data_IF_674764996538
#
_entry.id   IF_674764996538
#
_cell.length_a   1.000
_cell.length_b   1.000
_cell.length_c   1.000
_cell.angle_alpha   90.00
_cell.angle_beta   90.00
_cell.angle_gamma   90.00
#
_symmetry.space_group_name_H-M   'P 1'
#
loop_
_entity.id
_entity.type
_entity.pdbx_description
1 polymer ?
#
# COMPACT_ATOMS: atom_id res chain seq x y z
N UNK A 1 -56.84 -6.93 -5.43
CA UNK A 1 -57.24 -5.17 -6.17
C UNK A 1 -57.61 -4.21 -5.11
N UNK A 2 -56.59 -3.66 -4.01
CA UNK A 2 -56.91 -2.86 -3.16
C UNK A 2 -56.50 -1.64 -3.32
N UNK A 3 -57.48 -0.32 -2.98
CA UNK A 3 -57.48 1.10 -3.59
C UNK A 3 -56.87 1.38 -1.87
N UNK A 4 -55.14 2.20 -2.54
CA UNK A 4 -54.92 3.17 -1.52
C UNK A 4 -55.67 4.38 -1.82
N UNK A 5 -55.80 5.11 -0.40
CA UNK A 5 -56.55 6.35 -0.06
C UNK A 5 -55.82 7.31 -0.47
N UNK A 6 -55.97 8.39 -1.00
CA UNK A 6 -54.98 9.70 -1.57
C UNK A 6 -54.62 10.49 -0.83
N UNK A 7 -53.73 10.61 -0.80
CA UNK A 7 -52.93 12.06 0.72
C UNK A 7 -53.43 13.33 0.13
N UNK A 8 -53.92 14.10 1.01
CA UNK A 8 -54.44 15.78 0.58
C UNK A 8 -53.33 16.55 0.50
N UNK A 9 -52.97 17.08 -0.45
CA UNK A 9 -51.76 18.01 -1.02
C UNK A 9 -51.75 18.91 -0.07
N UNK A 10 -50.75 19.57 0.03
CA UNK A 10 -50.51 21.07 0.29
C UNK A 10 -51.40 22.07 -0.36
N UNK A 11 -51.99 22.52 0.79
CA UNK A 11 -52.92 24.10 0.23
C UNK A 11 -51.57 25.14 -0.02
N UNK A 12 -51.75 25.49 -1.12
CA UNK A 12 -50.87 26.51 -1.71
C UNK A 12 -51.55 27.86 -1.47
N UNK A 13 -51.23 28.07 0.16
CA UNK A 13 -51.24 29.60 0.09
C UNK A 13 -50.65 30.70 -0.62
N UNK A 14 -52.14 31.36 -1.32
CA UNK A 14 -51.51 32.66 -2.36
C UNK A 14 -50.25 33.54 -1.96
N UNK A 15 -49.57 33.51 -2.53
CA UNK A 15 -48.34 34.67 -2.86
C UNK A 15 -49.04 35.95 -3.00
N UNK A 16 -49.06 36.34 -2.04
CA UNK A 16 -48.65 37.86 -1.83
C UNK A 16 -47.72 38.65 -1.97
N UNK A 17 -47.77 39.80 -3.46
CA UNK A 17 -46.69 40.18 -4.14
C UNK A 17 -45.68 40.64 -3.00
N UNK A 18 -44.55 40.73 -2.68
CA UNK A 18 -43.61 41.41 -1.65
C UNK A 18 -43.97 42.70 -2.41
N UNK A 19 -43.88 43.41 -1.63
CA UNK A 19 -43.51 44.99 -2.00
C UNK A 19 -42.31 45.30 -2.51
N UNK A 20 -42.43 45.68 -3.93
CA UNK A 20 -41.23 46.21 -4.69
C UNK A 20 -39.93 47.34 -3.66
N UNK A 21 -40.48 48.06 -2.42
CA UNK A 21 -39.35 48.37 -1.99
C UNK A 21 -38.83 47.40 -0.90
N UNK A 22 -39.34 46.47 -0.57
CA UNK A 22 -38.71 45.85 0.39
C UNK A 22 -37.30 44.93 -0.38
N UNK A 23 -37.58 44.73 -1.20
CA UNK A 23 -36.95 44.18 -2.22
C UNK A 23 -35.24 44.76 -2.71
N UNK A 24 -35.90 45.97 -3.02
CA UNK A 24 -34.70 46.98 -2.81
C UNK A 24 -33.93 47.26 -1.32
N UNK A 25 -34.72 47.20 -0.05
CA UNK A 25 -33.89 47.50 0.90
C UNK A 25 -32.86 46.36 1.17
N UNK A 26 -33.68 44.84 0.91
CA UNK A 26 -32.96 43.50 1.15
C UNK A 26 -31.56 44.07 0.20
N UNK A 27 -31.90 44.40 -1.19
CA UNK A 27 -30.41 44.32 -1.90
C UNK A 27 -29.47 45.25 -1.16
N UNK A 28 -29.77 46.39 -0.68
CA UNK A 28 -28.96 47.47 -0.12
C UNK A 28 -28.43 46.68 0.93
N UNK A 29 -28.88 46.20 2.20
CA UNK A 29 -28.60 45.14 2.95
C UNK A 29 -27.38 44.25 2.38
N UNK A 30 -27.53 43.69 1.65
CA UNK A 30 -27.27 42.45 1.00
C UNK A 30 -25.74 43.02 0.42
N UNK A 31 -26.12 44.43 -0.45
CA UNK A 31 -24.88 44.82 -0.95
C UNK A 31 -23.65 45.48 -0.02
N UNK A 32 -24.23 46.11 1.05
CA UNK A 32 -23.52 46.94 2.65
C UNK A 32 -23.03 45.58 3.23
N UNK A 33 -23.29 44.29 3.51
CA UNK A 33 -22.68 43.13 3.79
C UNK A 33 -21.56 43.19 3.38
N UNK A 34 -21.77 42.37 1.73
CA UNK A 34 -20.71 41.82 1.12
C UNK A 34 -19.58 43.11 1.24
N UNK A 35 -19.31 44.77 1.25
CA UNK A 35 -18.67 45.81 1.43
C UNK A 35 -17.74 45.54 2.23
N UNK A 36 -18.86 44.85 3.86
CA UNK A 36 -17.87 45.21 5.14
C UNK A 36 -17.39 43.51 5.11
N UNK A 37 -17.40 42.72 4.65
CA UNK A 37 -16.45 41.27 4.52
C UNK A 37 -15.59 41.67 3.32
N UNK A 38 -15.73 42.05 2.37
CA UNK A 38 -14.53 42.70 1.88
C UNK A 38 -13.65 43.51 2.79
N UNK A 39 -13.97 44.43 3.59
CA UNK A 39 -12.84 45.11 4.12
C UNK A 39 -12.27 44.29 5.80
N UNK A 40 -13.42 43.31 5.82
CA UNK A 40 -12.72 42.44 6.90
C UNK A 40 -11.11 41.70 6.46
N UNK A 41 -11.59 41.27 4.87
CA UNK A 41 -11.00 40.05 4.23
C UNK A 41 -9.22 41.32 4.29
N UNK A 42 -9.87 42.41 3.92
CA UNK A 42 -8.32 43.54 3.26
C UNK A 42 -7.41 43.50 4.82
N UNK A 43 -8.34 43.58 6.09
CA UNK A 43 -7.74 43.62 7.39
C UNK A 43 -6.55 42.53 7.22
N UNK A 44 -7.68 41.56 7.11
CA UNK A 44 -6.58 39.70 7.65
C UNK A 44 -5.76 39.47 6.70
N UNK A 45 -5.43 40.42 5.42
CA UNK A 45 -4.52 39.95 5.15
C UNK A 45 -3.26 40.97 5.16
N UNK A 46 -3.70 42.19 5.83
CA UNK A 46 -2.49 42.96 6.21
C UNK A 46 -1.92 42.09 7.56
N UNK A 47 -2.53 41.60 8.23
CA UNK A 47 -2.10 40.85 9.76
C UNK A 47 -1.25 39.56 9.57
N UNK A 48 -1.69 39.12 8.02
CA UNK A 48 -1.09 38.05 7.67
C UNK A 48 0.44 38.31 7.12
N UNK A 49 0.28 39.57 6.61
CA UNK A 49 1.42 39.89 5.60
C UNK A 49 2.44 40.20 6.41
N UNK A 50 1.83 40.59 8.21
CA UNK A 50 2.39 41.44 9.17
C UNK A 50 3.19 39.86 9.48
N UNK A 51 2.67 39.35 10.22
CA UNK A 51 3.03 38.16 11.21
C UNK A 51 4.02 37.51 9.78
N UNK A 52 3.92 37.10 8.36
CA UNK A 52 4.97 36.73 7.63
C UNK A 52 6.22 37.02 7.52
N UNK A 53 6.41 38.94 7.50
CA UNK A 53 7.43 39.50 7.86
C UNK A 53 8.12 39.57 9.35
N UNK A 54 7.16 39.14 9.65
CA UNK A 54 7.96 39.09 11.73
C UNK A 54 8.43 37.41 11.91
N UNK A 55 7.72 36.67 10.91
CA UNK A 55 8.76 34.74 10.81
C UNK A 55 9.93 34.81 10.72
N UNK A 56 9.38 36.01 9.31
CA UNK A 56 10.90 36.08 8.22
C UNK A 56 12.23 36.71 9.13
N UNK A 57 11.85 37.81 9.72
CA UNK A 57 12.97 38.40 10.62
C UNK A 57 13.17 37.30 11.85
N UNK A 58 12.51 36.75 12.40
CA UNK A 58 13.00 35.69 13.40
C UNK A 58 14.15 34.94 12.94
N UNK A 59 13.61 33.92 11.14
CA UNK A 59 14.17 32.84 10.99
C UNK A 59 15.13 33.47 10.34
N UNK A 60 15.64 34.70 10.15
CA UNK A 60 17.15 35.24 9.95
C UNK A 60 17.73 35.25 10.67
N UNK A 61 17.55 35.98 11.84
CA UNK A 61 18.08 36.17 12.62
C UNK A 61 18.47 34.68 14.08
N UNK A 62 17.73 33.48 13.77
CA UNK A 62 17.96 32.05 14.34
C UNK A 62 19.30 31.77 12.95
N UNK A 63 18.72 31.87 11.76
CA UNK A 63 19.92 31.05 10.68
C UNK A 63 21.14 31.76 10.62
N UNK A 64 21.49 33.05 11.22
CA UNK A 64 23.07 33.20 11.04
C UNK A 64 23.93 32.96 12.36
N UNK A 65 25.10 31.59 12.27
CA UNK A 65 25.12 31.17 12.77
C UNK A 65 26.66 31.92 13.64
N UNK A 66 26.40 33.31 12.76
CA UNK A 66 28.13 33.68 13.06
C UNK A 66 28.06 34.49 14.58
N UNK A 67 27.65 34.54 15.07
CA UNK A 67 27.53 35.05 16.23
C UNK A 67 27.73 34.40 17.63
N UNK A 68 27.85 33.17 17.51
CA UNK A 68 28.44 31.99 18.74
C UNK A 68 29.80 31.94 18.54
N UNK A 69 30.43 32.76 19.20
CA UNK A 69 31.87 33.08 20.05
C UNK A 69 32.37 32.60 20.05
N UNK A 70 34.07 31.91 19.72
CA UNK A 70 34.98 31.06 19.81
C UNK A 70 34.56 31.16 21.52
N UNK A 71 35.16 29.85 21.70
CA UNK A 71 35.54 28.95 22.95
C UNK A 71 37.31 28.54 22.73
N UNK A 72 37.98 27.93 23.52
CA UNK A 72 39.07 27.79 23.16
C UNK A 72 38.93 26.53 23.40
N UNK A 73 39.89 25.84 22.68
CA UNK A 73 40.06 24.25 22.70
C UNK A 73 41.19 23.68 23.69
N UNK A 74 40.73 22.64 24.25
CA UNK A 74 41.85 22.33 25.15
C UNK A 74 41.97 20.67 24.68
N UNK A 75 42.55 19.73 24.20
CA UNK A 75 43.02 18.08 24.24
C UNK A 75 43.01 17.48 24.85
N UNK A 76 42.13 16.61 25.67
CA UNK A 76 42.33 15.62 25.99
C UNK A 76 41.92 14.30 25.32
N UNK A 77 43.47 13.16 25.09
CA UNK A 77 43.02 11.62 24.43
C UNK A 77 42.73 11.10 25.24
N UNK A 78 41.76 9.93 25.71
CA UNK A 78 42.21 8.47 26.16
C UNK A 78 43.15 7.32 25.32
N UNK A 79 43.83 7.26 26.22
CA UNK A 79 44.61 5.98 25.64
C UNK A 79 43.94 4.47 25.79
N UNK A 80 44.17 3.59 25.07
CA UNK A 80 43.54 2.16 25.66
C UNK A 80 44.37 1.47 25.56
N UNK A 81 44.85 0.19 26.06
CA UNK A 81 46.24 -0.79 26.45
C UNK A 81 45.78 -2.15 25.62
N UNK A 82 46.89 -2.08 25.26
CA UNK A 82 47.30 -3.70 24.25
C UNK A 82 47.48 -4.60 25.47
N UNK A 83 46.92 -6.11 25.21
CA UNK A 83 47.76 -7.16 25.50
C UNK A 83 47.62 -8.17 24.52
N UNK A 84 48.40 -9.16 24.99
CA UNK A 84 49.16 -9.80 24.14
C UNK A 84 49.03 -11.65 24.12
N UNK A 85 48.55 -12.52 23.05
CA UNK A 85 49.05 -13.80 23.26
C UNK A 85 50.23 -14.31 23.10
N UNK A 86 50.41 -15.78 22.77
CA UNK A 86 49.99 -16.89 22.84
C UNK A 86 50.54 -17.96 23.82
N UNK A 87 49.79 -18.81 23.68
CA UNK A 87 50.57 -20.43 24.63
C UNK A 87 49.87 -21.91 23.90
N UNK A 88 51.06 -22.84 23.00
CA UNK A 88 50.43 -23.89 22.15
C UNK A 88 50.54 -25.48 23.70
N UNK A 89 49.56 -26.17 23.42
CA UNK A 89 49.36 -27.21 24.35
C UNK A 89 48.86 -28.65 23.35
N UNK A 90 48.87 -29.57 23.43
CA UNK A 90 48.52 -30.39 22.63
C UNK A 90 47.48 -31.35 22.85
N UNK A 91 46.55 -31.94 21.58
CA UNK A 91 46.03 -33.43 21.33
C UNK A 91 45.84 -34.30 22.81
N UNK A 92 44.96 -34.98 23.12
CA UNK A 92 44.28 -36.32 22.40
C UNK A 92 42.80 -36.34 22.13
N UNK A 93 42.34 -37.48 21.47
CA UNK A 93 41.15 -38.29 21.57
C UNK A 93 40.20 -38.03 20.51
N UNK A 94 39.68 -39.05 19.69
CA UNK A 94 38.27 -40.07 18.94
C UNK A 94 38.77 -41.23 19.91
N UNK A 95 36.86 -41.93 19.36
CA UNK A 95 35.93 -41.32 18.06
C UNK A 95 34.71 -42.83 19.36
N UNK A 96 33.59 -42.51 19.08
CA UNK A 96 32.68 -43.35 18.73
C UNK A 96 30.91 -43.01 18.16
N UNK A 97 30.78 -44.11 17.08
CA UNK A 97 29.57 -43.85 16.28
C UNK A 97 28.37 -44.38 17.25
N UNK A 98 26.86 -44.32 17.02
CA UNK A 98 25.92 -45.00 17.45
C UNK A 98 24.46 -44.78 16.98
N UNK A 99 24.32 -45.22 16.20
CA UNK A 99 22.95 -45.51 15.57
C UNK A 99 22.06 -46.51 16.07
N UNK A 100 20.59 -46.12 15.96
CA UNK A 100 19.79 -47.13 16.16
C UNK A 100 17.76 -46.41 15.68
N UNK A 101 16.98 -47.33 15.14
CA UNK A 101 16.09 -46.64 14.19
C UNK A 101 14.53 -47.20 14.91
N UNK A 102 13.59 -46.02 14.07
CA UNK A 102 12.18 -47.27 13.99
C UNK A 102 10.92 -46.95 15.25
N UNK A 103 10.31 -45.95 14.93
CA UNK A 103 8.60 -46.42 14.17
C UNK A 103 8.03 -45.83 14.19
N UNK A 104 7.10 -45.84 12.49
CA UNK A 104 6.19 -45.27 11.99
C UNK A 104 4.97 -44.86 12.46
N UNK A 105 4.46 -44.01 12.41
CA UNK A 105 3.21 -43.18 12.91
C UNK A 105 2.11 -43.39 12.02
N UNK A 106 2.32 -43.93 10.94
CA UNK A 106 1.71 -43.76 9.32
C UNK A 106 0.31 -44.43 9.43
N UNK A 107 0.14 -45.29 9.90
CA UNK A 107 -0.44 -46.97 9.60
C UNK A 107 -2.02 -47.19 10.92
N UNK A 108 -2.52 -45.79 10.82
CA UNK A 108 -4.13 -45.87 12.05
C UNK A 108 -4.43 -44.97 10.57
N UNK A 109 -6.18 -45.59 9.94
CA UNK A 109 -6.99 -44.90 9.35
C UNK A 109 -7.75 -43.36 10.10
N UNK A 110 -8.14 -43.03 9.32
CA UNK A 110 -8.64 -41.69 10.52
C UNK A 110 -10.50 -42.02 10.86
N UNK A 111 -10.63 -41.54 11.79
CA UNK A 111 -12.10 -42.19 12.54
C UNK A 111 -12.72 -41.34 11.93
N UNK A 112 -14.61 -41.86 11.71
CA UNK A 112 -15.07 -41.41 10.87
C UNK A 112 -16.52 -40.48 12.11
N UNK A 113 -16.57 -39.18 11.51
CA UNK A 113 -17.61 -38.63 12.56
C UNK A 113 -18.58 -38.90 11.92
N UNK A 114 -19.98 -39.41 12.37
CA UNK A 114 -21.19 -39.87 12.21
C UNK A 114 -22.19 -38.60 12.80
N UNK A 115 -22.78 -37.71 11.90
CA UNK A 115 -23.34 -36.74 11.80
C UNK A 115 -25.16 -36.79 12.41
N UNK A 116 -25.54 -36.78 13.78
CA UNK A 116 -26.92 -37.40 14.32
C UNK A 116 -27.79 -36.52 14.04
N UNK A 117 -28.57 -36.11 13.34
CA UNK A 117 -29.59 -35.47 13.77
C UNK A 117 -30.51 -35.61 14.57
N UNK A 118 -31.18 -34.81 15.47
CA UNK A 118 -32.29 -34.52 16.07
C UNK A 118 -32.88 -33.08 16.84
N UNK A 119 -33.87 -32.37 16.55
CA UNK A 119 -33.96 -31.41 17.04
C UNK A 119 -35.21 -32.17 18.42
N UNK A 120 -35.03 -30.92 19.50
CA UNK A 120 -35.77 -31.18 20.58
C UNK A 120 -36.43 -29.57 21.06
N UNK A 121 -37.71 -29.57 20.86
CA UNK A 121 -38.82 -27.92 21.00
C UNK A 121 -38.67 -27.84 22.97
N UNK A 122 -39.14 -26.37 23.22
CA UNK A 122 -39.20 -25.71 24.69
C UNK A 122 -37.87 -25.82 25.00
N UNK A 123 -37.52 -24.32 24.57
CA UNK A 123 -37.16 -23.45 26.11
C UNK A 123 -37.72 -21.77 25.72
N UNK A 124 -38.13 -21.58 26.78
CA UNK A 124 -38.99 -20.07 26.67
C UNK A 124 -38.01 -18.73 26.13
N UNK A 125 -38.44 -17.93 25.41
CA UNK A 125 -38.05 -16.51 25.16
C UNK A 125 -38.01 -15.81 26.56
N UNK A 126 -36.32 -15.16 26.87
CA UNK A 126 -37.16 -14.10 27.45
C UNK A 126 -37.08 -12.81 26.16
N UNK A 127 -37.71 -11.52 26.44
CA UNK A 127 -38.23 -11.16 25.80
C UNK A 127 -37.67 -9.67 24.70
N UNK A 128 -37.85 -8.89 23.68
CA UNK A 128 -37.45 -8.30 22.66
C UNK A 128 -37.91 -7.18 23.36
N UNK A 129 -36.76 -6.31 23.96
CA UNK A 129 -37.12 -5.27 24.79
C UNK A 129 -35.53 -4.72 23.90
N UNK A 130 -35.56 -4.80 22.36
CA UNK A 130 -34.56 -3.61 21.63
C UNK A 130 -35.24 -2.75 21.50
N UNK A 131 -35.22 -1.86 22.49
CA UNK A 131 -35.68 -0.42 21.62
C UNK A 131 -34.63 0.22 21.43
N UNK A 132 -35.14 0.14 19.80
CA UNK A 132 -34.44 0.65 18.95
C UNK A 132 -34.67 2.50 19.07
N UNK A 133 -33.70 2.91 19.84
CA UNK A 133 -33.46 3.91 20.31
C UNK A 133 -32.69 4.55 18.80
N UNK A 134 -33.59 5.63 18.29
CA UNK A 134 -32.69 6.53 17.13
C UNK A 134 -31.28 7.04 17.49
N UNK A 135 -29.75 6.72 17.82
CA UNK A 135 -28.64 7.35 17.06
C UNK A 135 -29.25 8.94 17.24
N UNK A 136 -29.33 9.69 18.53
CA UNK A 136 -29.19 10.83 18.22
C UNK A 136 -28.35 11.78 17.45
N UNK A 137 -28.86 12.09 16.06
CA UNK A 137 -28.27 12.49 15.30
C UNK A 137 -27.21 13.59 15.36
N UNK A 138 -26.25 13.14 14.34
CA UNK A 138 -25.15 14.41 13.86
C UNK A 138 -26.18 15.24 14.04
N UNK A 139 -25.89 16.56 14.37
CA UNK A 139 -26.27 18.09 14.56
C UNK A 139 -25.65 18.54 12.93
N UNK A 140 -25.30 17.96 12.04
CA UNK A 140 -24.38 18.65 10.80
C UNK A 140 -25.71 18.52 9.91
N UNK A 141 -26.80 19.38 9.63
CA UNK A 141 -27.54 19.10 8.26
C UNK A 141 -27.47 18.55 6.59
N UNK A 142 -26.12 18.97 6.32
CA UNK A 142 -26.06 18.91 5.18
C UNK A 142 -25.20 18.54 4.33
N UNK A 143 -23.30 17.73 5.22
CA UNK A 143 -22.28 17.08 4.64
C UNK A 143 -22.56 15.42 5.01
N UNK A 144 -23.29 15.39 6.28
CA UNK A 144 -23.40 13.65 6.78
C UNK A 144 -24.40 13.06 5.85
N UNK A 145 -25.46 13.88 5.36
CA UNK A 145 -26.20 13.02 4.83
C UNK A 145 -25.85 12.61 3.45
N UNK A 146 -24.98 13.06 2.94
CA UNK A 146 -25.09 12.70 1.17
C UNK A 146 -24.36 11.33 0.87
N UNK A 147 -23.23 11.24 1.64
CA UNK A 147 -22.57 9.87 1.58
C UNK A 147 -22.66 8.83 2.94
N UNK A 148 -23.24 7.99 2.04
CA UNK A 148 -23.06 6.54 2.95
C UNK A 148 -21.54 5.69 2.72
N UNK A 149 -21.18 6.92 4.10
CA UNK A 149 -19.34 6.53 4.68
C UNK A 149 -19.60 4.78 4.73
N UNK A 150 -20.12 4.23 5.39
CA UNK A 150 -19.86 3.25 6.18
C UNK A 150 -20.22 1.81 4.92
N UNK A 151 -21.28 2.34 4.11
CA UNK A 151 -21.26 1.31 2.40
C UNK A 151 -19.94 1.38 1.76
N UNK A 152 -19.41 2.88 1.51
CA UNK A 152 -18.40 3.16 0.92
C UNK A 152 -17.10 2.18 1.54
N UNK A 153 -16.86 2.58 2.97
CA UNK A 153 -15.19 1.97 3.39
C UNK A 153 -15.47 0.24 3.20
N UNK A 154 -16.86 -0.70 3.45
CA UNK A 154 -17.01 -2.02 3.18
C UNK A 154 -16.80 -2.56 1.67
N UNK A 155 -17.48 -1.38 0.54
CA UNK A 155 -17.33 -1.70 -0.72
C UNK A 155 -16.08 -1.71 -0.81
N UNK A 156 -14.84 -0.65 -0.58
CA UNK A 156 -13.66 -0.45 -0.90
C UNK A 156 -12.48 -1.47 -0.17
N UNK A 157 -13.10 -1.85 0.93
CA UNK A 157 -12.56 -2.96 1.34
C UNK A 157 -12.60 -4.12 0.86
N UNK A 158 -13.44 -4.74 0.30
CA UNK A 158 -14.17 -5.49 -0.42
C UNK A 158 -13.26 -5.52 -1.93
N UNK A 159 -12.53 -4.53 -2.51
CA UNK A 159 -12.42 -4.47 -3.57
C UNK A 159 -10.58 -4.30 -3.02
N UNK A 160 -10.12 -3.79 -2.25
CA UNK A 160 -8.79 -3.88 -2.21
C UNK A 160 -8.77 -5.80 -1.68
N UNK A 161 -9.39 -6.26 -0.94
CA UNK A 161 -8.88 -7.51 -0.74
C UNK A 161 -9.05 -8.82 -1.96
N UNK A 162 -9.94 -8.31 -2.81
CA UNK A 162 -10.06 -8.97 -4.12
C UNK A 162 -8.82 -9.02 -4.74
N UNK A 163 -7.98 -7.27 -4.82
CA UNK A 163 -7.25 -6.51 -5.71
C UNK A 163 -6.10 -7.70 -4.95
N UNK A 164 -5.78 -7.57 -4.19
CA UNK A 164 -4.36 -8.53 -3.37
C UNK A 164 -4.85 -9.68 -3.66
N UNK A 165 -5.69 -10.83 -3.48
CA UNK A 165 -6.08 -11.98 -4.24
C UNK A 165 -5.83 -12.24 -5.31
N UNK A 166 -5.69 -11.23 -6.31
CA UNK A 166 -5.87 -11.58 -7.73
C UNK A 166 -4.07 -11.63 -8.26
N UNK A 167 -3.74 -10.37 -7.13
CA UNK A 167 -1.75 -10.55 -6.99
C UNK A 167 -1.13 -11.95 -6.47
N UNK A 168 -1.59 -12.57 -5.32
CA UNK A 168 -1.51 -13.87 -5.01
C UNK A 168 -1.84 -14.93 -6.26
N UNK A 169 -3.04 -14.74 -6.41
CA UNK A 169 -3.01 -15.81 -7.63
C UNK A 169 -2.35 -15.65 -8.72
N UNK A 170 -2.06 -14.65 -9.80
CA UNK A 170 -1.17 -14.28 -10.74
C UNK A 170 0.16 -15.11 -10.40
N UNK A 171 0.87 -14.16 -9.29
CA UNK A 171 2.33 -15.04 -8.62
C UNK A 171 2.06 -16.65 -8.45
N UNK A 172 1.12 -17.24 -8.28
CA UNK A 172 0.94 -18.56 -8.02
C UNK A 172 0.67 -19.12 -9.35
N UNK A 173 0.14 -18.78 -10.35
CA UNK A 173 -0.36 -19.23 -11.70
C UNK A 173 0.86 -19.18 -12.49
N UNK A 174 1.85 -17.93 -12.49
CA UNK A 174 2.73 -17.77 -13.83
C UNK A 174 3.88 -17.99 -13.14
N UNK A 175 4.30 -17.32 -12.16
CA UNK A 175 5.88 -17.12 -11.55
C UNK A 175 6.30 -18.36 -10.71
N UNK A 176 5.18 -19.39 -10.01
CA UNK A 176 5.10 -20.23 -8.68
C UNK A 176 6.96 -21.32 -8.83
N UNK A 177 7.30 -21.37 -10.09
CA UNK A 177 8.17 -22.76 -10.77
C UNK A 177 9.58 -21.63 -10.59
N UNK A 178 10.57 -21.97 -9.48
CA UNK A 178 12.23 -21.71 -9.14
C UNK A 178 12.39 -22.24 -10.69
N UNK A 179 13.03 -21.06 -11.47
CA UNK A 179 14.27 -21.34 -12.03
C UNK A 179 15.78 -20.56 -11.32
N UNK A 180 16.49 -21.05 -11.06
CA UNK A 180 17.54 -20.71 -10.31
C UNK A 180 18.30 -19.76 -10.89
N UNK A 181 19.03 -20.59 -12.51
CA UNK A 181 19.56 -19.64 -13.66
C UNK A 181 19.08 -18.29 -14.11
N UNK A 182 17.60 -18.27 -14.29
CA UNK A 182 16.90 -17.30 -14.67
C UNK A 182 17.15 -16.12 -13.36
N UNK A 183 16.57 -16.68 -12.06
CA UNK A 183 16.82 -15.27 -11.21
C UNK A 183 17.97 -15.18 -11.21
N UNK A 184 19.55 -16.03 -11.14
CA UNK A 184 20.49 -15.77 -11.42
C UNK A 184 21.02 -14.63 -11.98
N UNK A 185 20.43 -14.54 -13.94
CA UNK A 185 20.65 -13.70 -14.14
C UNK A 185 19.87 -12.59 -14.89
N UNK A 186 18.81 -12.33 -13.69
CA UNK A 186 18.27 -11.14 -13.81
C UNK A 186 19.18 -9.78 -13.62
N UNK A 187 19.16 -8.79 -14.37
CA UNK A 187 19.94 -7.19 -13.62
C UNK A 187 20.01 -6.53 -12.66
N UNK A 188 20.78 -5.89 -12.48
CA UNK A 188 20.73 -5.51 -10.85
C UNK A 188 19.97 -4.79 -10.38
N UNK A 189 19.16 -3.74 -11.22
CA UNK A 189 17.93 -3.31 -10.75
C UNK A 189 16.75 -4.05 -10.84
N UNK A 190 16.60 -4.70 -11.30
CA UNK A 190 15.29 -6.22 -10.92
C UNK A 190 16.01 -6.93 -9.55
N UNK A 191 16.94 -6.72 -9.64
CA UNK A 191 17.36 -7.67 -8.08
C UNK A 191 17.28 -6.76 -6.92
N UNK A 192 17.43 -5.34 -6.84
CA UNK A 192 17.68 -4.54 -6.29
C UNK A 192 16.12 -3.82 -5.84
N UNK A 193 15.37 -4.19 -6.94
CA UNK A 193 13.94 -3.98 -6.61
C UNK A 193 13.14 -5.26 -5.71
N UNK A 194 14.10 -6.49 -5.85
CA UNK A 194 12.97 -7.69 -5.36
C UNK A 194 14.07 -7.35 -3.69
N UNK A 195 15.26 -7.11 -3.39
CA UNK A 195 15.84 -6.70 -2.27
C UNK A 195 15.53 -5.75 -1.26
N UNK A 196 14.79 -4.82 -2.15
CA UNK A 196 14.00 -3.46 -1.11
C UNK A 196 12.64 -4.14 -0.97
N UNK A 197 12.08 -5.19 -1.24
CA UNK A 197 10.96 -5.64 -0.78
C UNK A 197 11.18 -7.08 0.49
N UNK A 198 12.04 -7.40 0.47
CA UNK A 198 12.61 -8.38 1.41
C UNK A 198 14.08 -8.78 1.72
N UNK A 199 14.49 -8.65 3.06
CA UNK A 199 15.67 -8.86 3.84
C UNK A 199 16.48 -9.43 2.15
N UNK A 200 17.85 -9.47 2.14
CA UNK A 200 18.99 -9.51 1.25
C UNK A 200 19.23 -10.80 1.44
N UNK A 201 19.48 -11.53 2.87
CA UNK A 201 19.33 -12.71 3.39
C UNK A 201 18.53 -13.41 2.39
N UNK A 202 17.08 -13.47 2.72
CA UNK A 202 16.08 -14.55 2.27
C UNK A 202 15.98 -13.88 0.43
N UNK A 203 16.07 -12.87 0.17
CA UNK A 203 15.41 -13.02 -1.77
C UNK A 203 15.66 -14.61 -2.47
N UNK A 204 17.36 -14.85 -2.08
CA UNK A 204 17.40 -15.84 -2.94
C UNK A 204 16.87 -17.35 -2.32
N UNK A 205 16.40 -17.44 -1.15
CA UNK A 205 15.54 -18.30 -0.80
C UNK A 205 14.05 -18.61 -0.44
N UNK A 206 13.55 -17.11 -0.74
CA UNK A 206 12.12 -17.16 -1.10
C UNK A 206 11.81 -17.37 -2.42
N UNK A 207 12.85 -17.05 -3.74
CA UNK A 207 12.82 -17.18 -4.86
C UNK A 207 13.07 -18.55 -5.31
N UNK A 208 13.91 -19.43 -4.31
CA UNK A 208 14.42 -20.96 -4.48
C UNK A 208 13.22 -21.94 -4.15
N UNK A 209 12.20 -21.57 -3.75
CA UNK A 209 11.08 -22.66 -2.89
C UNK A 209 9.91 -21.69 -3.31
N UNK A 210 9.26 -23.22 -4.08
CA UNK A 210 7.96 -22.93 -4.84
C UNK A 210 6.67 -22.70 -3.93
N UNK A 211 6.78 -23.14 -2.44
CA UNK A 211 5.85 -22.56 -1.39
C UNK A 211 6.00 -20.72 -1.23
N UNK A 212 6.70 -20.57 -1.23
CA UNK A 212 7.26 -19.00 -1.26
C UNK A 212 7.31 -18.00 -2.51
N UNK A 213 8.66 -18.50 -3.33
CA UNK A 213 8.51 -17.80 -5.00
C UNK A 213 7.30 -16.90 -4.53
N UNK A 214 6.03 -18.15 -5.23
CA UNK A 214 4.93 -16.78 -5.35
C UNK A 214 4.19 -15.70 -4.66
N UNK A 215 4.80 -15.45 -3.46
CA UNK A 215 4.45 -14.74 -2.25
C UNK A 215 5.48 -13.52 -2.63
N UNK A 216 6.73 -13.74 -2.65
CA UNK A 216 7.58 -12.71 -3.20
C UNK A 216 7.43 -11.66 -4.38
N UNK A 217 6.69 -12.54 -5.18
CA UNK A 217 6.47 -12.00 -6.68
C UNK A 217 5.22 -10.93 -6.93
N UNK A 218 3.96 -11.66 -5.32
CA UNK A 218 2.39 -11.17 -5.28
C UNK A 218 3.18 -9.54 -4.44
N UNK A 219 4.30 -9.64 -3.25
CA UNK A 219 4.40 -8.66 -2.59
C UNK A 219 5.17 -7.69 -3.78
N UNK A 220 5.95 -8.00 -4.48
CA UNK A 220 6.63 -7.06 -5.40
C UNK A 220 5.59 -6.51 -6.83
N UNK A 221 4.13 -7.04 -6.85
CA UNK A 221 3.04 -6.27 -7.59
C UNK A 221 2.17 -5.23 -6.70
N UNK A 222 2.15 -5.71 -5.45
CA UNK A 222 1.35 -5.29 -4.21
C UNK A 222 2.17 -3.66 -4.08
N UNK A 223 3.31 -4.24 -3.92
CA UNK A 223 4.00 -2.59 -3.23
C UNK A 223 4.05 -1.73 -4.36
N UNK A 224 4.64 -1.89 -6.11
CA UNK A 224 4.09 -1.43 -7.56
C UNK A 224 3.00 -0.43 -6.76
N UNK A 225 1.90 -1.19 -7.20
CA UNK A 225 0.26 -0.66 -7.49
C UNK A 225 0.07 0.31 -6.25
N UNK A 226 0.71 -0.03 -4.67
CA UNK A 226 0.35 1.09 -3.80
C UNK A 226 1.37 2.40 -4.25
N UNK A 227 2.60 2.43 -4.34
CA UNK A 227 3.44 3.29 -4.13
C UNK A 227 2.95 4.53 -5.68
N UNK A 228 3.06 3.45 -7.00
CA UNK A 228 2.94 4.34 -8.49
C UNK A 228 1.30 4.13 -8.21
N UNK A 229 0.80 3.47 -8.15
CA UNK A 229 -0.95 3.45 -8.78
C UNK A 229 -1.81 4.48 -7.69
N UNK A 230 -2.32 3.54 -6.62
CA UNK A 230 -2.73 3.86 -5.13
C UNK A 230 -2.46 5.50 -4.74
N UNK A 231 -1.30 5.56 -4.57
CA UNK A 231 -0.72 6.56 -3.48
C UNK A 231 -1.01 7.94 -4.84
N UNK A 232 -0.09 7.34 -5.66
CA UNK A 232 0.49 8.56 -7.18
C UNK A 232 -1.25 8.35 -8.13
N UNK A 233 -1.96 9.62 -7.43
CA UNK A 233 -3.37 8.90 -8.73
C UNK A 233 -2.90 9.29 -10.15
N UNK A 234 -3.62 8.57 -10.89
CA UNK A 234 -3.84 9.15 -12.30
C UNK A 234 -4.55 10.14 -12.19
N UNK A 235 -5.31 11.26 -11.75
CA UNK A 235 -5.90 11.67 -11.72
C UNK A 235 -5.11 12.84 -11.24
N UNK A 236 -3.92 12.84 -10.28
CA UNK A 236 -3.25 13.63 -9.75
C UNK A 236 -1.90 13.95 -10.61
N UNK A 237 -2.17 13.01 -11.66
CA UNK A 237 -0.99 13.38 -12.90
C UNK A 237 -1.39 13.98 -14.09
N UNK A 238 -2.59 14.22 -14.23
CA UNK A 238 -3.17 15.07 -15.29
C UNK A 238 -3.66 16.32 -15.38
N UNK A 239 -3.56 17.09 -13.96
CA UNK A 239 -3.63 17.92 -13.90
C UNK A 239 -2.60 19.14 -13.17
N UNK A 240 -1.30 18.20 -12.64
CA UNK A 240 -0.03 18.28 -12.15
C UNK A 240 -0.21 19.49 -11.03
N UNK A 241 -1.28 19.54 -10.46
CA UNK A 241 -1.72 20.11 -9.31
C UNK A 241 -1.43 19.69 -8.08
N UNK A 242 -0.74 19.45 -7.06
CA UNK A 242 -0.31 19.10 -5.87
C UNK A 242 -0.78 20.26 -4.96
N UNK A 243 -2.22 19.65 -4.35
CA UNK A 243 -2.94 20.12 -3.20
C UNK A 243 -1.78 19.39 -1.96
N UNK A 244 -0.96 20.27 -1.08
CA UNK A 244 -0.05 19.49 0.09
C UNK A 244 -1.35 19.86 0.91
N UNK A 245 -1.87 18.45 1.12
CA UNK A 245 -2.54 18.37 1.72
C UNK A 245 -1.49 18.37 3.73
N UNK A 246 -0.88 18.14 3.64
CA UNK A 246 0.33 18.30 4.69
C UNK A 246 0.15 20.26 5.49
N UNK A 247 0.11 20.79 4.43
CA UNK A 247 0.01 21.98 5.01
C UNK A 247 -1.32 22.51 6.05
N UNK A 248 -2.19 21.55 5.86
CA UNK A 248 -3.39 21.59 6.40
C UNK A 248 -3.37 21.21 7.64
N UNK A 249 -2.64 21.27 8.76
CA UNK A 249 -2.65 21.48 10.14
C UNK A 249 -4.00 21.22 11.24
N UNK A 250 -4.92 21.75 10.55
CA UNK A 250 -6.54 21.89 11.37
C UNK A 250 -7.28 20.83 10.77
N UNK A 251 -7.94 20.14 11.67
CA UNK A 251 -9.20 18.71 11.18
C UNK A 251 -10.11 19.73 9.89
N UNK A 252 -10.19 20.86 10.54
CA UNK A 252 -11.28 21.23 9.24
C UNK A 252 -10.64 21.56 8.40
N UNK A 253 -9.40 22.26 7.69
CA UNK A 253 -9.35 22.62 6.67
C UNK A 253 -8.82 21.46 6.34
N UNK A 254 -8.59 19.97 6.68
CA UNK A 254 -7.75 18.85 6.20
C UNK A 254 -9.30 18.11 5.31
N UNK A 255 -10.61 18.19 5.79
CA UNK A 255 -11.44 18.05 5.23
C UNK A 255 -12.08 18.84 4.14
N UNK A 256 -12.03 20.33 4.29
CA UNK A 256 -12.02 20.94 3.13
C UNK A 256 -11.37 20.89 2.34
N UNK A 257 -9.55 20.48 2.05
CA UNK A 257 -8.87 20.41 1.43
C UNK A 257 -8.66 18.65 0.54
N UNK A 258 -9.64 17.84 1.34
CA UNK A 258 -10.45 16.74 0.67
C UNK A 258 -11.44 16.92 -0.10
N UNK A 259 -12.59 17.70 0.68
CA UNK A 259 -13.53 17.88 -0.24
C UNK A 259 -13.21 18.47 -1.97
N UNK A 260 -12.69 19.60 -1.89
CA UNK A 260 -11.77 20.32 -2.67
C UNK A 260 -10.58 19.53 -3.47
N UNK A 261 -10.36 18.27 -3.45
CA UNK A 261 -9.79 17.58 -3.67
C UNK A 261 -10.62 16.45 -5.06
N UNK A 262 -11.90 16.27 -4.07
CA UNK A 262 -13.18 14.77 -4.41
C UNK A 262 -13.87 15.85 -5.77
N UNK A 263 -14.10 17.30 -5.66
CA UNK A 263 -14.62 18.05 -6.46
C UNK A 263 -13.58 18.20 -7.88
N UNK A 264 -12.63 18.47 -7.39
CA UNK A 264 -11.72 18.44 -8.79
C UNK A 264 -11.32 17.40 -9.82
N UNK A 265 -11.57 16.21 -8.43
CA UNK A 265 -11.21 14.79 -9.55
C UNK A 265 -12.51 14.68 -10.28
N UNK A 266 -13.50 15.12 -9.85
CA UNK A 266 -14.68 14.99 -10.56
C UNK A 266 -15.01 15.32 -12.21
N UNK A 267 -13.81 16.94 -12.13
CA UNK A 267 -14.18 17.28 -12.91
C UNK A 267 -12.81 16.85 -13.92
N UNK A 268 -11.55 16.59 -13.49
CA UNK A 268 -11.07 16.11 -14.02
C UNK A 268 -11.31 14.77 -15.08
N UNK A 269 -12.16 13.95 -14.11
CA UNK A 269 -12.75 12.51 -14.79
C UNK A 269 -13.98 12.87 -15.59
N UNK A 270 -14.63 14.12 -16.10
CA UNK A 270 -15.54 14.58 -16.78
C UNK A 270 -14.95 15.04 -17.39
N UNK A 271 -13.75 14.96 -17.90
CA UNK A 271 -12.72 15.97 -19.10
C UNK A 271 -12.74 14.50 -20.39
N UNK A 272 -12.86 14.82 -21.71
CA UNK A 272 -13.14 14.61 -22.68
C UNK A 272 -11.98 13.52 -23.30
N UNK A 273 -11.07 14.25 -22.41
CA UNK A 273 -9.43 13.93 -22.72
C UNK A 273 -8.81 12.72 -21.48
N UNK A 274 -9.80 12.63 -20.63
CA UNK A 274 -9.30 11.50 -19.58
C UNK A 274 -9.32 10.24 -19.82
N UNK A 275 -9.90 9.85 -20.54
CA UNK A 275 -10.01 8.25 -20.76
C UNK A 275 -9.46 7.51 -21.58
N UNK A 276 -8.61 8.90 -22.42
CA UNK A 276 -7.22 8.62 -23.50
C UNK A 276 -6.15 8.25 -22.49
N UNK A 277 -6.00 9.23 -21.64
CA UNK A 277 -4.53 9.69 -20.60
C UNK A 277 -5.04 8.34 -20.04
N UNK A 278 -6.15 7.51 -19.09
CA UNK A 278 -6.44 6.89 -18.11
C UNK A 278 -5.76 5.31 -18.84
N UNK A 279 -5.96 5.06 -20.42
CA UNK A 279 -5.91 3.75 -20.94
C UNK A 279 -4.25 4.04 -21.30
N UNK A 280 -3.46 4.91 -21.56
CA UNK A 280 -2.16 5.09 -22.04
C UNK A 280 -1.26 5.10 -20.90
N UNK A 281 -1.99 5.42 -19.50
CA UNK A 281 -1.63 5.15 -18.35
C UNK A 281 -1.41 3.47 -17.81
N UNK A 282 -2.75 3.08 -17.69
CA UNK A 282 -2.24 1.92 -17.14
C UNK A 282 -1.60 0.82 -18.40
N UNK A 283 -1.27 1.51 -20.29
CA UNK A 283 -0.64 0.46 -20.46
C UNK A 283 0.79 0.51 -19.99
N UNK A 284 1.11 1.75 -19.86
CA UNK A 284 2.34 2.14 -19.03
C UNK A 284 3.33 1.21 -18.15
N UNK A 285 1.82 1.36 -17.04
CA UNK A 285 2.21 0.47 -16.21
C UNK A 285 2.10 -0.48 -15.92
N UNK A 286 1.52 -1.23 -16.60
CA UNK A 286 1.67 -2.68 -16.94
C UNK A 286 2.92 -3.41 -17.98
N UNK A 287 3.37 -2.22 -18.63
CA UNK A 287 4.76 -2.46 -19.19
C UNK A 287 6.00 -1.77 -18.61
N UNK A 288 6.01 -1.47 -17.42
CA UNK A 288 6.64 -1.02 -16.37
C UNK A 288 6.91 -2.15 -15.07
N UNK A 289 5.53 -2.54 -15.03
CA UNK A 289 5.75 -3.99 -14.30
C UNK A 289 6.24 -4.77 -14.22
N UNK A 290 5.58 -4.85 -15.83
CA UNK A 290 6.17 -6.53 -16.47
C UNK A 290 7.51 -6.44 -16.59
N UNK A 291 8.18 -5.32 -16.66
CA UNK A 291 9.92 -5.31 -16.73
C UNK A 291 10.47 -6.20 -15.48
N UNK A 292 9.65 -5.79 -14.18
CA UNK A 292 10.06 -6.60 -13.05
C UNK A 292 9.85 -7.70 -12.89
N UNK A 293 8.69 -8.25 -13.14
CA UNK A 293 7.98 -9.52 -12.84
C UNK A 293 7.67 -10.44 -13.81
N UNK A 294 7.64 -9.95 -15.14
CA UNK A 294 7.82 -10.73 -16.32
C UNK A 294 9.10 -11.14 -16.85
N UNK A 295 9.90 -11.01 -16.14
CA UNK A 295 11.16 -12.66 -16.20
C UNK A 295 11.64 -13.64 -14.94
N UNK A 296 10.65 -13.57 -14.07
CA UNK A 296 10.00 -14.13 -12.92
C UNK A 296 9.25 -15.16 -13.55
N UNK A 297 8.45 -15.51 -14.28
CA UNK A 297 7.46 -16.18 -15.26
C UNK A 297 8.15 -17.37 -15.67
N UNK A 298 7.08 -18.15 -16.20
CA UNK A 298 7.79 -19.63 -16.49
C UNK A 298 7.98 -19.10 -18.41
N UNK A 299 8.78 -19.73 -18.83
CA UNK A 299 9.25 -19.80 -20.34
C UNK A 299 8.21 -20.07 -21.73
N UNK A 300 6.67 -20.03 -21.28
CA UNK A 300 6.01 -20.84 -21.89
C UNK A 300 5.31 -19.54 -22.61
N UNK A 301 5.68 -19.34 -24.15
CA UNK A 301 5.18 -18.24 -25.01
C UNK A 301 3.34 -17.83 -24.82
N UNK A 302 3.06 -18.82 -24.49
CA UNK A 302 1.77 -18.75 -24.57
C UNK A 302 1.01 -18.42 -22.99
N UNK A 303 1.87 -18.73 -22.10
CA UNK A 303 1.81 -18.18 -20.60
C UNK A 303 1.89 -17.12 -20.71
N UNK A 304 3.07 -16.59 -21.45
CA UNK A 304 3.48 -14.81 -21.06
C UNK A 304 2.20 -14.16 -22.05
N UNK A 305 1.56 -14.64 -23.14
CA UNK A 305 0.71 -13.44 -23.23
C UNK A 305 -0.69 -13.46 -22.38
N UNK A 306 -1.17 -14.14 -21.61
CA UNK A 306 -2.13 -14.41 -20.37
C UNK A 306 -1.76 -14.13 -19.66
N UNK A 307 -0.53 -14.42 -18.52
CA UNK A 307 0.34 -13.69 -17.39
C UNK A 307 -0.20 -12.03 -18.02
N UNK A 308 0.62 -11.58 -19.05
CA UNK A 308 0.74 -10.48 -19.49
C UNK A 308 -0.78 -9.19 -19.13
N UNK A 309 -1.60 -10.25 -20.00
CA UNK A 309 -3.37 -9.86 -20.09
C UNK A 309 -3.84 -9.78 -18.38
N UNK A 310 -3.98 -10.64 -17.87
CA UNK A 310 -4.39 -10.80 -16.44
C UNK A 310 -3.39 -10.20 -15.75
N UNK A 311 -2.40 -9.22 -16.07
CA UNK A 311 -1.50 -8.35 -15.37
C UNK A 311 -2.37 -7.05 -15.61
N UNK A 312 -3.02 -6.89 -17.03
CA UNK A 312 -3.38 -5.93 -17.20
C UNK A 312 -5.13 -5.54 -16.54
N UNK A 313 -5.08 -6.34 -16.38
CA UNK A 313 -7.10 -6.49 -15.30
C UNK A 313 -6.73 -6.02 -13.98
N UNK A 314 -5.44 -6.64 -13.06
CA UNK A 314 -4.78 -6.20 -12.02
C UNK A 314 -4.98 -4.77 -12.00
N UNK A 315 -3.67 -4.11 -12.70
CA UNK A 315 -3.39 -2.75 -13.12
C UNK A 315 -4.59 -2.15 -13.24
N UNK A 316 -5.54 -2.43 -13.85
CA UNK A 316 -7.07 -1.71 -14.13
C UNK A 316 -8.20 -1.85 -12.88
N UNK A 317 -7.82 -2.99 -12.21
CA UNK A 317 -9.02 -2.63 -11.57
C UNK A 317 -8.34 -1.92 -9.68
N UNK A 318 -6.81 -1.26 -9.72
CA UNK A 318 -6.13 -1.21 -9.21
C UNK A 318 -6.25 0.61 -9.60
N UNK A 319 -5.99 1.18 -10.80
CA UNK A 319 -6.51 2.32 -11.00
C UNK A 319 -7.78 3.02 -10.59
N UNK A 320 -8.84 1.96 -11.25
CA UNK A 320 -10.43 2.22 -10.88
C UNK A 320 -10.32 2.16 -9.56
N UNK A 321 -9.99 1.55 -8.78
CA UNK A 321 -9.64 2.14 -6.98
C UNK A 321 -9.21 2.80 -6.58
N UNK A 322 -7.92 3.26 -7.46
CA UNK A 322 -7.65 4.62 -6.76
C UNK A 322 -8.29 5.59 -7.05
N UNK A 323 -9.37 5.76 -8.53
CA UNK A 323 -10.27 6.84 -8.58
C UNK A 323 -11.49 6.75 -7.61
N UNK A 324 -11.73 5.92 -7.51
CA UNK A 324 -12.45 5.43 -6.15
C UNK A 324 -12.32 6.35 -4.89
N UNK A 325 -11.29 5.92 -4.29
CA UNK A 325 -10.32 6.30 -3.34
C UNK A 325 -10.77 8.08 -3.50
N UNK A 326 -10.20 8.69 -4.25
CA UNK A 326 -10.19 10.14 -4.43
C UNK A 326 -11.45 11.10 -4.70
N UNK A 327 -12.26 9.87 -5.38
CA UNK A 327 -14.05 10.55 -5.23
C UNK A 327 -14.91 10.41 -3.40
N UNK A 328 -13.87 9.97 -3.31
CA UNK A 328 -14.71 9.37 -1.84
C UNK A 328 -13.78 10.12 -0.61
N UNK A 329 -14.42 11.12 0.16
CA UNK A 329 -13.64 11.67 1.29
C UNK A 329 -13.03 11.28 2.78
N UNK A 330 -12.12 10.69 2.36
CA UNK A 330 -11.86 9.81 3.25
C UNK A 330 -9.76 9.68 3.28
N UNK A 331 -9.67 9.52 4.26
CA UNK A 331 -7.91 9.31 4.06
C UNK A 331 -7.53 7.99 4.02
N UNK A 332 -6.50 7.35 3.59
CA UNK A 332 -6.04 5.87 3.01
C UNK A 332 -4.49 5.89 3.53
N UNK A 333 -4.39 5.19 4.06
CA UNK A 333 -2.86 4.68 4.56
C UNK A 333 -2.72 2.85 4.44
N UNK A 334 -1.62 3.03 4.15
CA UNK A 334 -0.90 1.77 3.57
C UNK A 334 0.50 1.48 3.85
N UNK A 335 0.34 0.39 4.99
CA UNK A 335 1.51 -0.29 5.42
C UNK A 335 1.60 -1.39 5.32
N UNK A 336 3.16 -1.85 4.64
CA UNK A 336 3.35 -3.19 4.72
C UNK A 336 4.40 -3.35 6.15
N UNK A 337 3.98 -4.90 6.37
CA UNK A 337 4.36 -5.37 8.06
C UNK A 337 6.23 -5.89 7.37
N UNK A 338 6.74 -5.38 8.06
CA UNK A 338 8.14 -4.50 8.13
C UNK A 338 8.44 -6.33 8.51
N UNK A 339 10.01 -7.38 7.52
CA UNK A 339 10.72 -8.04 8.26
C UNK A 339 10.70 -7.92 9.90
N UNK A 340 10.39 -9.15 10.60
CA UNK A 340 10.78 -8.91 11.79
C UNK A 340 9.69 -8.31 12.60
N UNK A 341 8.84 -7.66 12.12
CA UNK A 341 7.46 -7.18 13.15
C UNK A 341 6.99 -8.38 13.96
N UNK A 342 6.82 -8.09 14.98
CA UNK A 342 5.19 -9.02 15.66
C UNK A 342 4.28 -9.35 15.43
N UNK A 343 3.98 -10.61 15.07
CA UNK A 343 2.65 -11.25 14.43
C UNK A 343 0.94 -10.17 15.65
N UNK A 344 0.60 -9.92 14.56
CA UNK A 344 -0.34 -9.17 15.06
C UNK A 344 -2.00 -10.05 14.70
N UNK A 345 -2.30 -11.00 15.52
CA UNK A 345 -3.82 -11.59 14.46
C UNK A 345 -4.95 -10.88 14.19
N UNK A 346 -5.09 -9.38 14.78
CA UNK A 346 -6.28 -8.90 14.37
C UNK A 346 -5.97 -8.09 12.71
N UNK A 347 -4.73 -7.97 12.69
CA UNK A 347 -4.54 -7.32 11.18
C UNK A 347 -3.48 -8.20 10.28
N UNK A 348 -3.45 -9.36 10.66
CA UNK A 348 -3.10 -10.08 10.11
C UNK A 348 -3.39 -11.57 10.04
N UNK A 349 -3.23 -12.50 8.97
CA UNK A 349 -3.11 -13.59 8.01
C UNK A 349 -1.93 -14.73 8.07
N UNK A 350 -1.24 -15.57 9.14
CA UNK A 350 -0.36 -16.69 8.60
C UNK A 350 -0.37 -17.25 7.38
N UNK A 351 0.10 -17.13 6.19
CA UNK A 351 -0.62 -17.95 4.85
C UNK A 351 1.10 -18.94 4.96
N UNK A 352 1.93 -19.11 6.03
CA UNK A 352 2.81 -20.51 6.14
C UNK A 352 1.91 -21.46 6.35
N UNK A 353 2.04 -22.50 5.51
CA UNK A 353 1.17 -23.74 5.57
C UNK A 353 1.79 -24.81 6.74
N UNK A 354 3.45 -24.71 6.72
CA UNK A 354 4.36 -25.63 7.82
C UNK A 354 3.92 -24.76 9.08
N UNK A 355 3.30 -23.09 9.24
CA UNK A 355 2.97 -22.80 10.70
C UNK A 355 2.23 -22.65 10.98
N UNK A 356 1.37 -23.97 11.80
CA UNK A 356 -0.05 -24.14 12.20
C UNK A 356 -0.22 -23.65 13.64
N UNK A 357 -1.68 -22.97 14.26
CA UNK A 357 -1.56 -22.98 15.33
C UNK A 357 -2.79 -22.06 15.63
N UNK A 358 -3.40 -21.87 16.30
CA UNK A 358 -4.53 -20.25 16.96
C UNK A 358 -3.65 -19.20 16.38
N UNK A 359 -4.06 -18.28 15.95
CA UNK A 359 -3.92 -16.93 16.01
C UNK A 359 -2.72 -15.98 17.02
N UNK A 360 -3.49 -16.58 18.13
CA UNK A 360 -3.19 -15.81 19.19
C UNK A 360 -2.14 -16.85 20.04
N UNK A 361 -1.77 -18.08 20.16
CA UNK A 361 -0.91 -18.97 20.28
C UNK A 361 0.46 -18.70 19.20
N UNK A 362 0.01 -18.18 17.94
CA UNK A 362 1.47 -17.92 17.10
C UNK A 362 1.67 -16.64 17.69
N UNK A 363 0.97 -15.09 18.30
CA UNK A 363 1.18 -14.26 18.72
C UNK A 363 2.05 -14.69 20.28
N UNK A 364 1.36 -15.28 21.03
CA UNK A 364 2.14 -15.93 22.55
C UNK A 364 3.58 -16.49 22.23
N UNK A 365 3.36 -16.70 21.15
CA UNK A 365 4.89 -17.59 20.84
C UNK A 365 5.93 -16.80 20.40
N UNK A 366 5.46 -15.41 19.77
CA UNK A 366 6.63 -14.67 19.39
C UNK A 366 6.77 -14.44 17.82
N UNK A 367 6.19 -15.59 17.36
CA UNK A 367 6.08 -15.61 16.13
C UNK A 367 6.02 -14.11 15.04
N UNK A 368 7.51 -13.97 14.51
CA UNK A 368 7.52 -12.67 13.68
C UNK A 368 7.21 -13.02 12.11
N UNK A 369 6.84 -11.47 11.20
CA UNK A 369 6.69 -11.82 10.08
C UNK A 369 7.62 -11.84 9.46
N UNK A 370 8.07 -13.06 8.31
CA UNK A 370 9.16 -13.22 7.52
C UNK A 370 8.73 -11.95 6.34
N UNK A 371 7.95 -12.45 5.67
CA UNK A 371 7.45 -11.09 4.38
C UNK A 371 6.00 -10.79 4.57
N UNK A 372 5.68 -9.20 4.46
CA UNK A 372 4.79 -8.67 4.36
C UNK A 372 4.06 -8.69 2.64
N UNK A 373 3.14 -9.55 2.45
CA UNK A 373 3.09 -9.79 0.71
C UNK A 373 1.65 -8.64 0.43
N UNK A 374 0.78 -8.72 1.36
CA UNK A 374 -0.18 -7.11 1.27
C UNK A 374 -0.02 -6.30 2.21
N UNK A 375 -0.70 -5.00 1.99
CA UNK A 375 -0.62 -4.13 3.02
C UNK A 375 -1.62 -4.08 3.67
N UNK A 376 -1.35 -3.79 5.00
CA UNK A 376 -2.71 -2.98 6.26
C UNK A 376 -3.27 -1.80 5.36
N UNK A 377 -4.22 -1.63 5.21
CA UNK A 377 -5.08 -0.59 4.47
C UNK A 377 -5.59 -0.51 5.61
N UNK A 378 -5.81 1.18 5.66
CA UNK A 378 -6.47 1.97 6.89
C UNK A 378 -7.53 2.91 5.88
N UNK A 379 -8.49 2.76 6.29
CA UNK A 379 -9.55 3.54 5.77
C UNK A 379 -10.41 4.96 7.03
N UNK A 380 -9.92 5.83 6.74
CA UNK A 380 -10.05 6.84 8.13
C UNK A 380 -11.28 7.62 7.02
N UNK A 381 -12.20 8.05 8.20
CA UNK A 381 -13.44 8.94 8.12
C UNK A 381 -12.94 10.18 9.09
N UNK A 382 -12.89 11.65 8.06
CA UNK A 382 -12.84 12.35 8.51
C UNK A 382 -13.95 13.63 9.70
N UNK A 383 -15.48 12.64 9.36
CA UNK A 383 -16.29 13.99 9.92
C UNK A 383 -16.55 13.24 10.64
N UNK A 384 -16.07 12.22 10.97
CA UNK A 384 -16.76 11.52 12.69
C UNK A 384 -15.72 11.96 13.52
N UNK A 385 -15.91 12.35 14.52
CA UNK A 385 -14.95 12.69 16.13
C UNK A 385 -15.91 11.19 17.35
N UNK A 386 -15.04 10.58 17.82
CA UNK A 386 -12.90 10.38 17.30
C UNK A 386 -13.42 9.07 16.16
N UNK A 387 -12.11 9.71 16.21
CA UNK A 387 -12.11 9.04 14.16
C UNK A 387 -11.59 7.75 14.34
N UNK A 388 -12.90 6.78 13.85
CA UNK A 388 -13.15 5.51 13.98
C UNK A 388 -11.98 5.14 12.34
N UNK A 389 -11.25 3.88 13.14
CA UNK A 389 -10.71 3.17 11.83
C UNK A 389 -11.12 1.76 10.99
N UNK A 390 -11.93 2.45 10.06
CA UNK A 390 -12.25 0.89 8.92
C UNK A 390 -11.01 0.39 8.93
N UNK A 391 -10.81 -0.82 9.68
CA UNK A 391 -9.49 -1.77 9.47
C UNK A 391 -10.70 -2.91 8.16
N UNK A 392 -9.61 -2.31 7.07
CA UNK A 392 -10.13 -3.54 6.16
C UNK A 392 -9.55 -5.10 6.50
N UNK A 393 -10.71 -6.22 6.00
CA UNK A 393 -10.55 -7.61 7.08
C UNK A 393 -9.06 -7.73 6.24
N UNK A 394 -8.24 -8.29 7.44
CA UNK A 394 -7.12 -9.57 7.11
C UNK A 394 -5.80 -9.39 5.89
N UNK A 395 -4.94 -9.14 6.53
CA UNK A 395 -4.06 -9.42 5.29
C UNK A 395 -3.06 -9.83 5.19
N UNK A 396 -2.62 -10.96 4.19
CA UNK A 396 -1.94 -11.88 4.33
C UNK A 396 0.14 -11.58 4.52
N UNK A 397 0.43 -12.37 5.17
CA UNK A 397 1.73 -12.60 5.95
C UNK A 397 2.00 -13.81 5.77
N UNK A 398 3.97 -14.04 5.76
CA UNK A 398 4.55 -15.43 6.17
C UNK A 398 5.07 -14.93 6.90
N UNK A 399 4.87 -16.10 8.23
CA UNK A 399 5.44 -16.12 9.64
C UNK A 399 6.93 -17.20 9.96
N UNK A 400 7.90 -16.46 10.50
CA UNK A 400 8.89 -17.33 11.31
C UNK A 400 9.22 -17.48 12.20
N UNK A 401 9.63 -18.41 12.90
CA UNK A 401 9.56 -18.50 14.52
C UNK A 401 10.84 -17.61 14.55
N UNK A 402 10.49 -17.37 16.04
CA UNK A 402 12.23 -16.41 16.73
C UNK A 402 12.40 -17.52 17.14
N UNK A 403 13.69 -17.51 16.54
CA UNK A 403 14.98 -18.30 17.11
C UNK A 403 15.10 -17.79 18.55
N UNK A 404 14.34 -18.51 19.65
CA UNK A 404 14.56 -18.43 21.10
C UNK A 404 16.14 -18.74 20.95
N UNK A 405 16.89 -17.22 20.76
CA UNK A 405 18.33 -17.65 20.95
C UNK A 405 18.09 -18.45 22.54
N UNK A 406 18.65 -20.05 22.31
CA UNK A 406 18.42 -20.38 23.57
C UNK A 406 19.80 -20.16 24.44
N UNK A 407 19.48 -19.50 25.16
CA UNK A 407 20.27 -18.70 26.56
C UNK A 407 19.90 -20.03 27.38
N UNK A 408 20.71 -20.95 27.50
CA UNK A 408 21.06 -22.14 27.99
C UNK A 408 21.60 -21.21 29.13
N UNK A 409 21.20 -21.59 30.58
CA UNK A 409 22.00 -20.99 31.71
C UNK A 409 23.50 -21.20 31.04
N UNK A 410 24.44 -20.61 31.32
CA UNK A 410 25.91 -21.22 30.88
C UNK A 410 26.43 -21.80 32.00
N UNK A 411 26.49 -23.39 31.98
CA UNK A 411 27.39 -24.47 32.03
C UNK A 411 28.76 -24.22 30.81
N UNK A 412 29.46 -23.67 31.01
CA UNK A 412 30.51 -23.42 30.10
C UNK A 412 31.47 -24.87 29.64
N UNK A 413 30.89 -25.08 28.59
CA UNK A 413 31.37 -26.21 27.55
C UNK A 413 32.00 -25.52 26.53
N UNK A 414 32.95 -25.07 26.15
CA UNK A 414 33.53 -24.10 24.83
C UNK A 414 33.53 -25.22 23.80
N UNK A 415 32.32 -25.46 22.86
CA UNK A 415 33.12 -25.97 21.82
C UNK A 415 33.09 -24.75 20.85
N UNK A 416 34.17 -24.75 20.05
CA UNK A 416 34.68 -23.91 18.90
C UNK A 416 33.66 -24.50 17.43
N UNK A 417 33.46 -23.68 17.09
CA UNK A 417 32.65 -24.18 15.92
C UNK A 417 33.49 -23.32 14.72
N UNK A 418 33.78 -23.97 13.96
CA UNK A 418 34.75 -23.63 13.11
C UNK A 418 33.60 -22.79 11.46
N UNK A 419 33.15 -21.92 11.74
CA UNK A 419 32.35 -20.83 10.97
C UNK A 419 32.95 -20.87 9.56
N UNK A 420 33.60 -21.42 8.49
CA UNK A 420 33.38 -21.33 7.61
C UNK A 420 31.56 -20.88 6.62
N UNK A 421 31.93 -19.68 6.37
CA UNK A 421 30.50 -19.38 5.61
C UNK A 421 30.55 -20.12 4.47
N UNK A 422 29.02 -20.54 3.88
CA UNK A 422 29.28 -20.43 2.59
C UNK A 422 29.04 -19.65 2.06
N UNK A 423 30.12 -19.01 0.86
CA UNK A 423 30.26 -17.55 0.26
C UNK A 423 28.94 -18.55 -0.85
N UNK A 424 28.02 -18.08 -1.00
CA UNK A 424 27.14 -17.99 -1.99
C UNK A 424 27.43 -17.01 -2.36
N UNK A 425 28.60 -16.39 -2.84
CA UNK A 425 29.21 -15.11 -3.69
C UNK A 425 27.81 -15.51 -5.25
N UNK A 426 27.72 -14.55 -5.36
CA UNK A 426 26.64 -13.93 -7.13
C UNK A 426 28.71 -13.98 -7.71
N UNK A 427 28.86 -14.95 -8.08
CA UNK A 427 29.58 -15.09 -9.25
C UNK A 427 30.20 -13.95 -9.95
N UNK A 428 30.72 -13.01 -10.06
CA UNK A 428 31.18 -11.72 -11.10
C UNK A 428 31.60 -12.55 -12.02
N UNK A 429 31.51 -13.26 -13.27
CA UNK A 429 31.26 -13.61 -14.46
C UNK A 429 32.72 -12.35 -14.59
N UNK A 430 33.68 -12.53 -14.77
CA UNK A 430 34.90 -12.27 -15.44
C UNK A 430 35.14 -13.13 -17.19
N UNK A 431 34.46 -12.56 -17.76
CA UNK A 431 34.97 -13.01 -19.11
C UNK A 431 35.96 -12.55 -19.97
N UNK A 432 37.37 -12.84 -20.13
CA UNK A 432 38.54 -12.40 -21.21
C UNK A 432 37.78 -12.48 -22.50
N UNK A 433 38.59 -11.58 -23.33
CA UNK A 433 38.31 -11.08 -24.86
C UNK A 433 38.48 -12.27 -25.37
N UNK A 434 38.52 -12.32 -26.50
CA UNK A 434 39.11 -13.23 -27.32
C UNK A 434 38.06 -14.22 -28.24
N UNK A 435 38.14 -13.77 -29.73
CA UNK A 435 37.78 -14.80 -30.91
C UNK A 435 36.09 -15.38 -31.09
N UNK A 436 35.93 -14.01 -32.29
CA UNK A 436 35.46 -14.86 -33.85
C UNK A 436 35.48 -16.10 -34.40
N UNK A 437 34.28 -16.29 -34.20
CA UNK A 437 33.89 -17.30 -35.87
C UNK A 437 32.34 -16.18 -36.51
N UNK A 438 32.64 -16.34 -37.60
CA UNK A 438 31.55 -15.56 -38.94
C UNK A 438 30.64 -17.02 -38.68
N UNK A 439 29.25 -17.05 -38.56
CA UNK A 439 28.03 -17.68 -39.45
C UNK A 439 27.17 -16.83 -39.81
N UNK A 440 27.31 -17.01 -41.07
CA UNK A 440 25.83 -16.51 -41.94
C UNK A 440 24.54 -16.40 -41.75
N UNK A 441 23.64 -15.41 -42.07
CA UNK A 441 22.52 -15.16 -42.29
C UNK A 441 21.41 -16.55 -42.36
N UNK A 442 20.25 -15.98 -41.66
CA UNK A 442 18.92 -16.33 -41.46
C UNK A 442 17.48 -15.69 -41.32
N UNK A 443 17.16 -14.74 -42.09
CA UNK A 443 16.52 -13.38 -42.10
C UNK A 443 14.93 -14.10 -41.99
N UNK A 444 14.37 -13.34 -40.78
CA UNK A 444 12.85 -13.33 -40.97
C UNK A 444 12.32 -12.73 -40.23
N UNK A 445 12.14 -11.05 -40.91
CA UNK A 445 11.69 -10.26 -40.89
C UNK A 445 10.01 -10.40 -40.60
N UNK A 446 9.45 -10.52 -39.56
CA UNK A 446 7.58 -10.65 -39.49
C UNK A 446 7.60 -9.21 -38.76
N UNK A 447 7.04 -8.28 -40.09
CA UNK A 447 7.13 -6.57 -39.45
C UNK A 447 5.13 -6.89 -39.40
N UNK A 448 5.43 -6.04 -37.63
CA UNK A 448 3.75 -5.27 -37.77
C UNK A 448 3.98 -4.34 -38.05
N UNK A 449 3.24 -3.93 -38.95
CA UNK A 449 2.86 -2.47 -39.42
C UNK A 449 1.90 -2.12 -38.63
N UNK A 450 1.99 -1.13 -37.73
CA UNK A 450 1.26 -0.24 -36.90
C UNK A 450 0.54 1.07 -37.71
N UNK A 451 -0.17 1.51 -38.97
CA UNK A 451 -0.85 2.16 -39.66
C UNK A 451 -1.29 3.28 -38.37
N UNK A 452 -0.80 4.49 -38.03
CA UNK A 452 -1.45 5.56 -37.55
C UNK A 452 -1.27 6.41 -38.31
N UNK A 453 -2.31 7.27 -38.92
CA UNK A 453 -2.01 8.44 -39.82
C UNK A 453 -2.29 9.39 -38.99
N UNK A 454 -1.55 10.30 -38.61
CA UNK A 454 -1.13 11.50 -37.71
C UNK A 454 -1.70 12.72 -39.09
N UNK A 455 -2.91 13.68 -38.41
CA UNK A 455 -3.35 14.43 -39.53
C UNK A 455 -1.92 15.70 -38.92
N UNK A 456 -1.07 16.42 -39.39
CA UNK A 456 -0.42 17.68 -39.65
C UNK A 456 -1.39 18.61 -39.37
N UNK A 457 -1.79 19.24 -38.43
CA UNK A 457 -2.00 20.49 -38.39
C UNK A 457 -1.12 21.66 -38.42
N UNK A 458 -1.27 22.42 -39.63
CA UNK A 458 -0.28 23.73 -39.77
C UNK A 458 -1.02 24.79 -39.00
N UNK A 459 0.25 25.59 -38.19
CA UNK A 459 0.01 26.50 -37.70
C UNK A 459 0.42 27.79 -38.36
N UNK A 460 -0.50 28.32 -38.91
CA UNK A 460 -0.65 29.92 -39.46
C UNK A 460 -0.89 31.18 -38.54
N UNK A 461 0.15 31.74 -39.05
CA UNK A 461 0.31 32.78 -38.26
C UNK A 461 -0.43 33.94 -38.46
N UNK A 462 -1.26 34.48 -37.99
CA UNK A 462 -1.73 36.04 -38.05
C UNK A 462 -1.29 37.04 -37.57
N UNK A 463 -0.52 38.29 -38.12
CA UNK A 463 -0.26 39.13 -37.90
C UNK A 463 -1.27 40.25 -38.18
N UNK A 464 -1.40 41.53 -37.56
CA UNK A 464 -2.16 42.43 -37.73
C UNK A 464 -2.20 43.33 -39.06
N UNK A 465 -3.19 43.77 -39.19
CA UNK A 465 -3.81 45.10 -39.61
C UNK A 465 -5.21 45.60 -39.83
#
# INVERSE_FOLDING_TARGET
MESVPGSPGPSVTSDSPVPAGELQKMLDECTQAIQELHLQIAELEELVQKQKRTISHQSKVISDPRVHRAVPIIPLFPLTPQHPGPSLVASPFTPQSGLSPGSSIFDRPPPRFSLSESPDPFAPSPGPNSTNQPKEGCNCPHICALFDTDTTISTLSIRFRNLYQRTEIWGYTHANVPQIRKDSRLDAQKKEYLIALADRSQVSALLGDTSTRYYLVAKALNYYLVQEILKISVARLYDSLEVDLRSANTPLMRQLAILATVSRTKDVIDHPGFQTFYQEKCSAHVAKLWQYVGPLCCDSFETSSTAWQELGNIVREAQSLAIDMQVAPLEYHFDFPEPNESFEPTTMINHDRYIRGDPTGLKNQDFRVKLGVSPITRIRNHAVRPAEYGLSPEESLLLRETQRGCTTPLAASRLSVTTDPPSIGWLRSQHPAGSIYEATVGDHHGQWVSRADTPRQSRAKQQQQ
#
